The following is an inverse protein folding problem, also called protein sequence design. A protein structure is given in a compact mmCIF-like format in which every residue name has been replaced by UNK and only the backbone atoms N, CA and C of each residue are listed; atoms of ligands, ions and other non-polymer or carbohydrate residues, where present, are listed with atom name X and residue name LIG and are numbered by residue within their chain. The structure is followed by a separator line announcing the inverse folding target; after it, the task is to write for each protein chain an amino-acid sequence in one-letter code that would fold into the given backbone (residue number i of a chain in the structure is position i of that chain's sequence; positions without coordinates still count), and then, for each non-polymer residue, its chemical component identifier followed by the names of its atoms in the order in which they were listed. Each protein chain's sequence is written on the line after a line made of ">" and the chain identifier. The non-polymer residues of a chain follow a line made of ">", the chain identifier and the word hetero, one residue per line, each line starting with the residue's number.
data_IF_570663442337
#
_entry.id   IF_570663442337
#
_cell.length_a   1.000
_cell.length_b   1.000
_cell.length_c   1.000
_cell.angle_alpha   90.00
_cell.angle_beta   90.00
_cell.angle_gamma   90.00
#
_symmetry.space_group_name_H-M   'P 1'
#
loop_
_entity.id
_entity.type
_entity.pdbx_description
1 polymer ?
#
# COMPACT_ATOMS: atom_id res chain seq x y z
N UNK A 1 -23.83 1.62 12.34
CA UNK A 1 -23.35 1.36 11.12
C UNK A 1 -22.46 0.06 10.55
N UNK A 2 -22.98 -0.82 9.87
CA UNK A 2 -22.31 -2.23 9.95
C UNK A 2 -20.82 -2.11 9.54
N UNK A 3 -20.00 -3.24 10.52
CA UNK A 3 -18.70 -3.23 10.81
C UNK A 3 -18.26 -3.64 8.88
N UNK A 4 -18.88 -4.35 7.93
CA UNK A 4 -18.49 -3.82 6.73
C UNK A 4 -18.56 -2.77 5.89
N UNK A 5 -19.02 -1.50 6.37
CA UNK A 5 -18.84 -0.25 5.75
C UNK A 5 -17.29 0.60 6.10
N UNK A 6 -17.21 0.12 7.49
CA UNK A 6 -15.79 0.05 8.07
C UNK A 6 -14.72 -0.32 7.25
N UNK A 7 -15.05 -1.79 6.73
CA UNK A 7 -13.92 -2.28 5.97
C UNK A 7 -13.93 -2.16 4.33
N UNK A 8 -15.43 -1.32 4.09
CA UNK A 8 -15.11 -1.37 2.18
C UNK A 8 -14.60 0.14 2.81
N UNK A 9 -14.13 1.13 3.44
CA UNK A 9 -13.95 2.38 3.47
C UNK A 9 -11.94 2.43 3.59
N UNK A 10 -11.68 1.59 4.58
CA UNK A 10 -10.18 0.83 4.52
C UNK A 10 -9.93 0.12 3.32
N UNK A 11 -10.38 -0.65 2.78
CA UNK A 11 -9.82 -1.25 1.72
C UNK A 11 -10.14 -0.57 0.23
N UNK A 12 -11.21 0.46 0.31
CA UNK A 12 -10.60 1.64 -0.75
C UNK A 12 -9.65 2.23 -1.17
N UNK A 13 -9.71 2.77 0.72
CA UNK A 13 -7.86 3.58 0.72
C UNK A 13 -6.76 3.16 0.34
N UNK A 14 -6.87 1.06 0.75
CA UNK A 14 -5.41 0.68 0.29
C UNK A 14 -5.42 0.56 -0.78
N UNK A 15 -6.55 0.26 -1.96
CA UNK A 15 -6.75 0.26 -3.04
C UNK A 15 -6.40 1.20 -3.65
N UNK A 16 -6.52 2.75 -3.12
CA UNK A 16 -6.33 3.89 -3.64
C UNK A 16 -4.92 4.13 -3.43
N UNK A 17 -4.06 3.56 -2.28
CA UNK A 17 -2.94 4.23 -1.90
C UNK A 17 -1.83 3.21 -2.72
N UNK A 18 -2.40 1.71 -2.94
CA UNK A 18 -1.56 0.98 -3.48
C UNK A 18 -1.35 1.47 -5.06
N UNK A 19 -2.60 1.72 -6.02
CA UNK A 19 -2.83 2.22 -6.97
C UNK A 19 -2.05 3.50 -7.48
N UNK A 20 -1.54 4.63 -6.54
CA UNK A 20 -1.36 5.64 -6.73
C UNK A 20 -0.03 6.05 -7.58
N UNK A 21 0.91 4.50 -6.70
CA UNK A 21 2.21 5.04 -7.25
C UNK A 21 2.56 4.65 -8.68
N UNK A 22 2.30 3.55 -9.03
CA UNK A 22 1.93 3.47 -10.59
C UNK A 22 1.27 4.16 -11.64
N UNK A 23 0.26 4.66 -10.51
CA UNK A 23 -0.19 6.12 -12.23
C UNK A 23 0.54 7.54 -11.38
N UNK A 24 0.98 7.34 -10.51
CA UNK A 24 2.10 8.97 -10.94
C UNK A 24 3.04 8.19 -11.99
N UNK A 25 4.35 6.96 -11.57
CA UNK A 25 5.27 6.40 -12.96
C UNK A 25 4.58 6.74 -14.09
N UNK A 26 3.22 6.18 -14.23
CA UNK A 26 2.77 6.13 -15.69
C UNK A 26 2.21 7.59 -15.95
N UNK A 27 1.94 8.77 -15.19
CA UNK A 27 1.82 9.89 -15.78
C UNK A 27 3.43 10.80 -16.10
N UNK A 28 4.35 10.49 -14.83
CA UNK A 28 5.52 10.41 -15.29
C UNK A 28 5.78 10.30 -16.84
N UNK A 29 6.13 9.23 -17.16
CA UNK A 29 6.18 8.79 -18.34
C UNK A 29 5.23 8.84 -20.13
N UNK A 30 4.03 9.77 -19.26
CA UNK A 30 3.09 10.18 -20.55
C UNK A 30 3.46 11.25 -20.95
N UNK A 31 3.56 12.05 -19.75
CA UNK A 31 3.92 13.57 -19.92
C UNK A 31 5.18 14.11 -20.49
N UNK A 32 5.71 13.31 -21.46
CA UNK A 32 7.31 13.94 -21.31
C UNK A 32 7.49 15.11 -22.83
N UNK A 33 8.00 15.94 -22.43
CA UNK A 33 9.50 16.11 -22.03
C UNK A 33 9.22 17.06 -21.05
N UNK A 34 8.29 17.55 -20.09
CA UNK A 34 8.51 18.36 -19.07
C UNK A 34 9.58 18.15 -17.84
N UNK A 35 10.98 18.82 -17.85
CA UNK A 35 11.75 18.64 -16.56
C UNK A 35 11.20 18.89 -15.28
N UNK A 36 9.78 19.69 -15.08
CA UNK A 36 9.05 19.56 -13.57
C UNK A 36 8.79 18.69 -13.03
N UNK A 37 8.42 17.44 -13.85
CA UNK A 37 7.83 16.13 -13.63
C UNK A 37 9.22 15.15 -13.35
N UNK A 38 9.87 15.50 -12.98
CA UNK A 38 11.26 14.85 -12.36
C UNK A 38 10.99 14.26 -10.99
N UNK A 39 10.39 15.54 -9.78
CA UNK A 39 9.77 15.39 -8.24
C UNK A 39 8.93 14.00 -8.30
N UNK A 40 7.55 14.38 -9.42
CA UNK A 40 6.71 12.84 -9.49
C UNK A 40 7.15 11.68 -9.85
N UNK A 41 8.10 11.26 -10.51
CA UNK A 41 9.00 10.33 -10.68
C UNK A 41 9.62 9.58 -9.03
N UNK A 42 10.24 10.57 -8.34
CA UNK A 42 10.90 10.01 -7.48
C UNK A 42 9.81 9.80 -6.06
N UNK A 43 9.52 10.76 -5.96
CA UNK A 43 7.69 10.82 -5.07
C UNK A 43 6.61 9.41 -5.08
N UNK A 44 6.54 9.48 -6.71
CA UNK A 44 5.91 7.96 -6.96
C UNK A 44 6.49 7.21 -6.69
N UNK A 45 7.93 6.59 -7.12
CA UNK A 45 8.40 5.65 -6.85
C UNK A 45 8.98 5.17 -5.13
N UNK A 46 8.97 6.44 -4.43
CA UNK A 46 8.80 6.48 -2.85
C UNK A 46 7.65 5.35 -2.32
N UNK A 47 6.31 6.51 -2.55
CA UNK A 47 5.33 5.55 -1.94
C UNK A 47 5.15 4.27 -2.63
N UNK A 48 5.24 4.21 -4.06
CA UNK A 48 5.51 2.51 -4.45
C UNK A 48 6.07 1.62 -3.69
N UNK A 49 7.69 2.07 -3.07
CA UNK A 49 8.23 0.80 -2.57
C UNK A 49 7.37 0.61 -1.08
N UNK A 50 7.92 2.07 -0.33
CA UNK A 50 6.77 2.19 1.22
C UNK A 50 5.29 1.08 1.10
N UNK A 51 4.66 1.13 0.15
CA UNK A 51 3.29 0.38 -0.13
C UNK A 51 3.45 -0.84 0.29
N UNK A 52 4.61 -1.80 -1.01
CA UNK A 52 4.99 -2.94 -1.00
C UNK A 52 5.55 -2.94 0.44
N UNK A 53 6.65 -2.43 1.21
CA UNK A 53 7.20 -2.73 2.40
C UNK A 53 5.84 -3.18 3.14
N UNK A 54 5.26 -2.11 3.15
CA UNK A 54 3.90 -2.47 4.03
C UNK A 54 3.02 -3.45 4.00
N UNK A 55 2.99 -4.23 3.32
CA UNK A 55 2.19 -5.04 2.79
C UNK A 55 2.87 -6.17 2.49
N UNK A 56 4.45 -6.39 2.27
CA UNK A 56 5.35 -7.20 2.74
C UNK A 56 5.12 -7.50 4.49
N UNK A 57 5.36 -6.00 5.11
CA UNK A 57 5.42 -7.00 6.70
C UNK A 57 4.29 -6.98 7.22
N UNK A 58 3.07 -6.60 6.88
CA UNK A 58 1.55 -7.55 7.24
C UNK A 58 1.45 -8.88 6.44
N UNK A 59 1.87 -9.44 5.57
CA UNK A 59 2.02 -10.86 5.17
C UNK A 59 2.88 -11.70 6.02
N UNK A 60 3.81 -10.58 6.39
CA UNK A 60 5.19 -11.55 7.48
C UNK A 60 4.40 -11.61 8.80
N UNK A 61 3.76 -10.65 9.30
CA UNK A 61 2.75 -10.31 10.28
C UNK A 61 1.63 -11.23 10.36
N UNK A 62 1.14 -11.52 9.31
CA UNK A 62 -0.27 -12.42 9.36
C UNK A 62 0.45 -14.23 9.42
N UNK A 63 1.52 -14.21 9.03
CA UNK A 63 1.52 -15.72 8.86
C UNK A 63 2.88 -16.02 10.03
N UNK A 64 2.65 -15.55 11.06
CA UNK A 64 3.23 -15.59 12.45
C UNK A 64 2.25 -16.84 12.97
N UNK A 65 2.50 -18.18 13.31
CA UNK A 65 1.73 -18.97 14.23
C UNK A 65 1.13 -18.23 15.64
N UNK A 66 -0.44 -18.78 15.50
CA UNK A 66 -1.07 -18.46 16.94
C UNK A 66 0.06 -19.54 17.81
N UNK A 67 0.30 -18.20 18.85
CA UNK A 67 1.06 -18.49 19.91
C UNK A 67 0.05 -19.95 20.68
N UNK A 68 0.84 -20.86 21.03
CA UNK A 68 0.28 -21.84 21.81
C UNK A 68 -0.26 -21.59 22.93
N UNK A 69 -1.79 -21.68 23.38
CA UNK A 69 -2.57 -21.16 24.18
C UNK A 69 -1.78 -22.29 25.48
N UNK A 70 -1.25 -22.47 26.55
CA UNK A 70 -1.20 -23.01 27.71
C UNK A 70 -2.32 -23.55 28.23
N UNK A 71 -2.65 -24.45 28.08
CA UNK A 71 -3.42 -25.54 29.24
C UNK A 71 -3.79 -25.18 30.08
N UNK A 72 -4.39 -24.65 30.68
CA UNK A 72 -4.84 -24.05 32.55
C UNK A 72 -5.27 -25.49 32.71
N UNK A 73 -4.57 -26.59 33.83
CA UNK A 73 -4.83 -26.92 34.63
C UNK A 73 -5.66 -26.30 36.13
#
# INVERSE_FOLDING_TARGET
>A
MSTFWRYLRVQAFVLLCGIVGPIFLVVYFAAQPDPTLKWMYWIGLFITAIDVLIALALTNAANRPPAKRKPSD
#
